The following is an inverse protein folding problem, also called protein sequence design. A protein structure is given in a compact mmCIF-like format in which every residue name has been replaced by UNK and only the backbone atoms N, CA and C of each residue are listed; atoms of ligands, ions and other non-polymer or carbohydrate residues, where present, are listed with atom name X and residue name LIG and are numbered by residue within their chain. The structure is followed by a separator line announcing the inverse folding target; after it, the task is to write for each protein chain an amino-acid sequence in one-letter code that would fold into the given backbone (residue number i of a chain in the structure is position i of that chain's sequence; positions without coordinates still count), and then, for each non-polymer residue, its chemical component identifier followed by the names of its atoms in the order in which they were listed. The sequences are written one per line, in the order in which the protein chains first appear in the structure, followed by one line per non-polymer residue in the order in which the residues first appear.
data_IF_582605974929
#
_entry.id   IF_582605974929
#
_cell.length_a   1.000
_cell.length_b   1.000
_cell.length_c   1.000
_cell.angle_alpha   90.00
_cell.angle_beta   90.00
_cell.angle_gamma   90.00
#
_symmetry.space_group_name_H-M   'P 1'
#
loop_
_entity.id
_entity.type
_entity.pdbx_description
1 polymer ?
#
# COMPACT_ATOMS: atom_id res chain seq x y z
N UNK A 1 -17.85 23.64 -36.03
CA UNK A 1 -18.87 22.73 -36.03
C UNK A 1 -18.38 22.26 -34.80
N UNK A 2 -19.09 22.07 -33.85
CA UNK A 2 -19.51 21.15 -32.86
C UNK A 2 -19.08 19.83 -33.11
N UNK A 3 -18.87 18.99 -32.79
CA UNK A 3 -19.03 17.74 -33.48
C UNK A 3 -19.16 16.55 -31.57
N UNK A 4 -19.93 15.97 -32.10
CA UNK A 4 -21.03 15.55 -30.06
C UNK A 4 -20.41 13.95 -30.30
N UNK A 5 -19.56 13.62 -29.29
CA UNK A 5 -18.64 12.33 -29.71
C UNK A 5 -19.56 11.44 -28.58
N UNK A 6 -20.32 9.83 -28.81
CA UNK A 6 -20.61 9.56 -27.61
C UNK A 6 -19.76 8.74 -27.60
N UNK A 7 -19.31 8.74 -25.78
CA UNK A 7 -18.11 7.79 -25.48
C UNK A 7 -18.91 6.41 -24.44
N UNK A 8 -18.14 5.43 -25.41
CA UNK A 8 -18.76 4.31 -24.98
C UNK A 8 -18.21 3.17 -24.14
N UNK A 9 -18.55 2.14 -23.23
CA UNK A 9 -17.32 1.65 -22.34
C UNK A 9 -16.85 0.36 -22.75
N UNK A 10 -15.38 0.77 -23.06
CA UNK A 10 -14.66 -0.42 -23.72
C UNK A 10 -14.84 -1.80 -23.68
N UNK A 11 -14.23 -2.76 -24.13
CA UNK A 11 -14.02 -3.68 -23.33
C UNK A 11 -13.92 -4.51 -22.01
N UNK A 12 -14.53 -4.69 -21.77
CA UNK A 12 -14.28 -4.95 -20.32
C UNK A 12 -14.01 -6.52 -20.19
N UNK A 13 -13.65 -6.99 -20.99
CA UNK A 13 -13.17 -8.78 -20.83
C UNK A 13 -14.14 -9.13 -20.58
N UNK A 14 -14.03 -10.88 -20.19
CA UNK A 14 -14.80 -12.07 -19.92
C UNK A 14 -16.72 -11.83 -19.47
N UNK A 15 -16.77 -10.31 -19.11
CA UNK A 15 -18.11 -10.21 -18.02
C UNK A 15 -19.04 -9.64 -19.35
N UNK A 16 -20.17 -10.01 -18.88
CA UNK A 16 -21.35 -10.48 -19.46
C UNK A 16 -21.73 -8.24 -19.39
N UNK A 17 -21.41 -7.98 -18.02
CA UNK A 17 -22.36 -6.83 -16.96
C UNK A 17 -21.34 -6.64 -15.86
N UNK A 18 -20.88 -5.06 -15.30
CA UNK A 18 -20.15 -4.84 -14.47
C UNK A 18 -21.51 -3.47 -13.90
N UNK A 19 -21.35 -3.20 -12.42
CA UNK A 19 -22.08 -2.09 -11.79
C UNK A 19 -20.86 -1.68 -11.61
N UNK A 20 -21.25 0.26 -12.10
CA UNK A 20 -21.30 1.59 -11.16
C UNK A 20 -20.82 2.04 -10.16
N UNK A 21 -20.04 1.49 -9.55
CA UNK A 21 -19.75 2.06 -8.38
C UNK A 21 -19.41 3.85 -7.59
N UNK A 22 -18.80 4.06 -8.29
CA UNK A 22 -18.57 6.12 -9.19
C UNK A 22 -18.51 6.68 -9.87
N UNK A 23 -18.94 7.57 -10.37
CA UNK A 23 -18.90 8.34 -11.41
C UNK A 23 -17.72 9.52 -10.98
N UNK A 24 -17.01 9.67 -12.14
CA UNK A 24 -16.09 10.66 -11.26
C UNK A 24 -15.63 11.79 -12.21
N UNK A 25 -17.17 12.30 -12.75
CA UNK A 25 -17.47 13.36 -14.18
C UNK A 25 -18.07 14.19 -13.52
N UNK A 26 -18.76 15.30 -14.02
CA UNK A 26 -19.58 16.35 -14.03
C UNK A 26 -20.44 17.17 -14.87
N UNK A 27 -21.44 17.19 -15.81
CA UNK A 27 -21.81 17.95 -17.01
C UNK A 27 -20.76 19.28 -16.75
N UNK A 28 -20.20 19.47 -17.86
CA UNK A 28 -19.25 20.95 -18.07
C UNK A 28 -17.78 20.53 -18.25
N UNK A 29 -17.22 18.98 -17.21
CA UNK A 29 -15.67 19.26 -16.78
C UNK A 29 -15.56 18.94 -18.30
N UNK A 30 -13.97 19.67 -18.39
CA UNK A 30 -13.37 19.21 -19.49
C UNK A 30 -12.54 17.57 -18.81
N UNK A 31 -12.48 16.60 -20.15
CA UNK A 31 -11.79 15.95 -19.88
C UNK A 31 -10.25 15.36 -21.38
N UNK A 32 -9.79 14.82 -20.98
CA UNK A 32 -8.50 14.99 -21.67
C UNK A 32 -8.54 12.98 -21.74
N UNK A 33 -7.87 12.67 -22.99
CA UNK A 33 -7.97 11.18 -23.50
C UNK A 33 -6.91 10.74 -22.10
N UNK A 34 -7.64 9.33 -21.91
CA UNK A 34 -7.04 8.96 -20.40
C UNK A 34 -7.37 8.90 -19.45
N UNK A 35 -7.99 10.28 -19.44
CA UNK A 35 -8.80 11.15 -18.17
C UNK A 35 -9.98 9.40 -17.39
N UNK A 36 -10.07 9.20 -16.26
CA UNK A 36 -11.30 8.08 -15.93
C UNK A 36 -12.13 8.85 -16.06
N UNK A 37 -13.65 8.26 -16.18
CA UNK A 37 -14.65 8.52 -16.16
C UNK A 37 -15.54 8.24 -15.26
N UNK A 38 -15.53 6.88 -15.10
CA UNK A 38 -15.82 5.48 -14.01
C UNK A 38 -15.32 4.74 -13.35
N UNK A 39 -15.63 4.43 -12.31
CA UNK A 39 -15.24 3.20 -11.50
C UNK A 39 -16.44 2.43 -11.70
N UNK A 40 -16.06 1.23 -12.12
CA UNK A 40 -17.10 -0.30 -12.02
C UNK A 40 -16.67 -1.60 -11.58
N UNK A 41 -17.20 -1.81 -10.57
CA UNK A 41 -16.60 -3.33 -10.14
C UNK A 41 -17.25 -4.59 -10.44
N UNK A 42 -16.09 -5.50 -10.77
CA UNK A 42 -16.77 -7.14 -11.27
C UNK A 42 -16.17 -7.57 -9.96
N UNK A 43 -16.84 -9.09 -9.75
CA UNK A 43 -16.33 -10.33 -8.97
C UNK A 43 -15.12 -10.36 -8.20
N UNK A 44 -14.17 -9.47 -9.16
CA UNK A 44 -12.61 -9.85 -8.52
C UNK A 44 -12.34 -8.58 -8.80
N UNK A 45 -12.67 -7.68 -9.10
CA UNK A 45 -11.95 -6.13 -8.69
C UNK A 45 -12.40 -5.32 -9.62
N UNK A 46 -12.00 -3.80 -9.23
CA UNK A 46 -12.99 -2.35 -9.28
C UNK A 46 -11.93 -2.12 -10.77
N UNK A 47 -12.43 -1.41 -11.96
CA UNK A 47 -11.24 -1.08 -12.85
C UNK A 47 -11.95 0.39 -13.22
N UNK A 48 -11.12 1.40 -13.60
CA UNK A 48 -11.71 2.36 -13.80
C UNK A 48 -11.78 2.43 -15.92
N UNK A 49 -12.72 3.40 -16.12
CA UNK A 49 -12.95 3.61 -17.21
C UNK A 49 -12.40 5.19 -18.33
N UNK A 50 -11.63 4.54 -18.88
CA UNK A 50 -10.82 6.14 -19.56
C UNK A 50 -11.79 6.76 -20.58
N UNK A 51 -11.33 8.18 -20.72
CA UNK A 51 -11.95 8.62 -21.53
C UNK A 51 -11.59 8.31 -23.35
N UNK A 52 -11.73 7.99 -24.19
CA UNK A 52 -11.40 8.15 -24.96
C UNK A 52 -11.18 9.10 -26.27
N UNK A 53 -11.30 10.39 -25.90
CA UNK A 53 -11.54 11.49 -26.74
C UNK A 53 -11.19 12.60 -25.88
N UNK A 54 -10.65 13.78 -26.28
CA UNK A 54 -10.50 15.23 -25.17
C UNK A 54 -11.64 16.07 -25.78
N UNK A 55 -12.22 16.58 -24.89
CA UNK A 55 -13.37 17.53 -24.68
C UNK A 55 -14.57 17.51 -23.49
N UNK A 56 -15.48 18.45 -23.77
CA UNK A 56 -16.40 19.03 -22.64
C UNK A 56 -17.50 17.77 -22.51
N UNK A 57 -17.87 17.60 -21.14
CA UNK A 57 -19.08 16.73 -21.22
C UNK A 57 -20.08 17.79 -21.26
N UNK A 58 -21.19 17.27 -21.99
CA UNK A 58 -22.74 18.07 -22.31
C UNK A 58 -23.59 17.38 -21.60
N UNK A 59 -23.80 16.00 -21.64
CA UNK A 59 -24.84 14.97 -20.62
C UNK A 59 -23.97 13.79 -20.28
N UNK A 60 -24.39 13.01 -19.44
CA UNK A 60 -23.92 11.76 -18.56
C UNK A 60 -25.05 11.02 -18.87
N UNK A 61 -25.26 10.05 -19.26
CA UNK A 61 -25.94 9.27 -19.07
C UNK A 61 -26.16 8.03 -18.65
N UNK A 62 -25.67 8.07 -17.34
CA UNK A 62 -25.37 7.22 -16.76
C UNK A 62 -25.37 7.40 -15.05
N UNK A 63 -26.17 6.73 -13.99
CA UNK A 63 -25.76 7.03 -12.73
C UNK A 63 -25.09 5.53 -11.93
N UNK A 64 -24.76 6.28 -10.22
CA UNK A 64 -24.20 5.10 -9.79
C UNK A 64 -25.00 4.07 -9.16
N UNK A 65 -24.63 3.10 -9.28
CA UNK A 65 -25.57 1.49 -8.76
C UNK A 65 -25.94 1.12 -10.75
N UNK A 66 -26.20 1.82 -11.62
CA UNK A 66 -26.48 1.42 -12.88
C UNK A 66 -25.57 -0.10 -13.36
N UNK A 67 -26.01 -0.96 -14.16
CA UNK A 67 -25.15 -1.90 -14.77
C UNK A 67 -24.93 -1.85 -16.31
N UNK A 68 -23.74 -1.90 -16.53
CA UNK A 68 -23.35 -1.49 -17.81
C UNK A 68 -22.65 -2.56 -18.47
N UNK A 69 -22.82 -2.72 -19.68
CA UNK A 69 -21.84 -3.82 -20.73
C UNK A 69 -21.02 -3.16 -21.94
N UNK A 70 -20.17 -3.78 -22.22
CA UNK A 70 -19.48 -3.60 -23.43
C UNK A 70 -20.46 -2.53 -24.21
N UNK A 71 -20.06 -1.83 -24.75
CA UNK A 71 -20.58 -0.37 -26.14
C UNK A 71 -21.25 0.00 -25.34
N UNK A 72 -22.25 -0.01 -24.08
CA UNK A 72 -23.11 0.92 -23.41
C UNK A 72 -22.58 2.41 -23.58
N UNK A 73 -23.36 3.22 -23.84
CA UNK A 73 -22.95 5.01 -23.78
C UNK A 73 -22.57 5.81 -22.56
N UNK A 74 -21.68 6.00 -21.94
CA UNK A 74 -21.24 7.18 -20.79
C UNK A 74 -21.47 8.27 -20.29
N UNK A 75 -21.14 8.85 -21.81
CA UNK A 75 -21.44 10.15 -22.05
C UNK A 75 -21.12 10.82 -23.33
N UNK A 76 -21.67 12.20 -22.99
CA UNK A 76 -21.62 12.83 -24.86
C UNK A 76 -20.56 14.17 -24.52
N UNK A 77 -19.59 13.93 -25.29
CA UNK A 77 -18.35 14.62 -25.49
C UNK A 77 -18.50 16.05 -26.21
N UNK A 78 -18.04 17.11 -26.65
CA UNK A 78 -18.21 18.16 -27.15
C UNK A 78 -16.23 18.06 -27.88
N UNK A 79 -16.45 17.73 -29.20
CA UNK A 79 -15.25 18.12 -29.75
C UNK A 79 -14.80 18.53 -30.47
N UNK A 80 -13.75 19.98 -30.25
CA UNK A 80 -13.64 21.27 -31.04
C UNK A 80 -12.12 20.26 -31.82
N UNK A 81 -12.23 20.49 -32.92
CA UNK A 81 -11.29 20.32 -33.47
C UNK A 81 -10.06 21.28 -34.25
N UNK A 82 -8.90 21.02 -33.28
CA UNK A 82 -7.78 21.89 -34.12
C UNK A 82 -6.66 21.44 -33.04
N UNK A 83 -5.39 20.78 -33.75
CA UNK A 83 -3.97 20.91 -33.78
C UNK A 83 -3.26 22.15 -33.83
N UNK A 84 -2.40 21.78 -32.50
CA UNK A 84 -0.72 22.76 -32.86
C UNK A 84 -0.96 24.45 -32.12
N UNK A 85 -0.71 24.85 -31.04
CA UNK A 85 0.42 25.44 -30.45
C UNK A 85 0.26 26.90 -30.29
N UNK A 86 -0.67 27.76 -29.44
CA UNK A 86 0.76 28.70 -28.82
C UNK A 86 0.05 29.45 -27.68
N UNK A 87 0.20 29.86 -26.48
CA UNK A 87 0.23 30.68 -25.44
C UNK A 87 -0.90 31.85 -25.19
N UNK A 88 -1.81 31.80 -23.92
CA UNK A 88 -1.38 32.40 -22.94
C UNK A 88 -2.07 31.78 -21.80
N UNK A 89 -1.29 32.09 -20.50
CA UNK A 89 -1.77 32.76 -19.34
C UNK A 89 -2.54 31.42 -18.49
N UNK A 90 -2.19 31.03 -17.15
CA UNK A 90 -2.99 30.41 -16.33
C UNK A 90 -3.93 31.11 -15.15
N UNK A 91 -4.76 31.21 -14.95
CA UNK A 91 -5.98 31.67 -13.92
C UNK A 91 -6.10 30.96 -12.76
N UNK A 92 -5.12 31.12 -12.32
CA UNK A 92 -5.30 30.55 -10.65
C UNK A 92 -6.30 29.67 -9.94
N UNK A 93 -6.05 28.47 -9.84
CA UNK A 93 -6.82 27.22 -9.29
C UNK A 93 -6.22 27.39 -8.28
N UNK A 94 -6.64 27.75 -7.09
CA UNK A 94 -6.33 27.61 -6.02
C UNK A 94 -5.47 25.98 -5.58
N UNK A 95 -4.53 25.71 -6.09
CA UNK A 95 -4.62 24.27 -5.61
C UNK A 95 -3.80 25.01 -4.51
N UNK A 96 -3.97 24.18 -3.22
CA UNK A 96 -3.03 24.31 -2.25
C UNK A 96 -1.75 23.53 -2.82
N UNK A 97 -0.93 24.22 -2.89
CA UNK A 97 0.37 23.80 -2.72
C UNK A 97 0.85 23.10 -1.61
N UNK A 98 0.38 21.94 -1.70
CA UNK A 98 1.50 21.51 -0.76
C UNK A 98 3.17 21.27 -0.90
N UNK A 99 3.63 22.27 0.28
CA UNK A 99 4.85 22.71 0.07
C UNK A 99 5.73 21.37 0.07
N UNK A 100 6.48 20.93 -1.01
CA UNK A 100 7.43 20.05 -0.56
C UNK A 100 8.18 20.25 -0.24
N UNK A 101 8.44 19.42 1.19
CA UNK A 101 9.42 20.39 2.06
C UNK A 101 10.54 20.38 1.57
N UNK A 102 10.78 21.75 1.75
CA UNK A 102 12.23 22.49 1.22
C UNK A 102 13.80 21.19 2.11
N UNK A 103 14.29 20.60 1.28
CA UNK A 103 15.43 19.57 1.55
C UNK A 103 15.98 20.38 2.47
N UNK A 104 16.01 19.92 3.80
CA UNK A 104 17.15 20.24 4.85
C UNK A 104 18.64 20.73 4.36
N UNK A 105 19.43 21.55 4.56
CA UNK A 105 20.91 21.31 3.91
C UNK A 105 21.85 20.83 4.94
N UNK A 106 22.66 19.83 4.70
CA UNK A 106 23.30 18.89 5.82
C UNK A 106 24.54 19.19 4.97
N UNK A 107 25.14 19.96 6.12
CA UNK A 107 26.73 20.37 5.39
C UNK A 107 28.10 19.49 6.54
N UNK A 108 27.67 18.86 6.80
CA UNK A 108 28.59 17.79 7.93
C UNK A 108 28.81 16.86 7.54
N UNK A 109 29.70 15.62 7.83
CA UNK A 109 30.23 14.32 7.42
C UNK A 109 29.43 13.37 7.89
N UNK A 110 29.38 12.26 7.31
CA UNK A 110 28.28 11.37 7.64
C UNK A 110 29.24 10.24 8.34
N UNK A 111 28.56 9.55 9.60
CA UNK A 111 29.46 8.62 10.42
C UNK A 111 29.28 7.24 9.83
N UNK A 112 28.60 6.92 8.45
CA UNK A 112 28.29 5.97 7.68
C UNK A 112 28.21 6.22 6.87
N UNK A 113 28.81 5.55 5.72
CA UNK A 113 27.85 5.36 3.75
C UNK A 113 28.09 4.26 3.30
N UNK A 114 26.63 4.12 2.55
CA UNK A 114 26.91 3.30 1.37
C UNK A 114 25.99 3.90 0.47
N UNK A 115 26.05 2.38 -0.79
CA UNK A 115 25.83 3.08 -2.35
C UNK A 115 24.05 2.93 -2.33
N UNK A 116 23.57 2.20 -1.19
CA UNK A 116 22.30 1.85 -1.27
C UNK A 116 21.79 1.99 0.01
N UNK A 117 21.02 2.91 0.77
CA UNK A 117 19.85 3.13 1.97
C UNK A 117 19.10 3.06 1.71
N UNK A 118 18.14 1.53 2.50
CA UNK A 118 16.92 1.54 2.37
C UNK A 118 16.55 1.77 3.93
N UNK A 119 15.20 2.57 4.47
CA UNK A 119 14.77 2.91 5.35
C UNK A 119 12.95 2.25 5.02
N UNK A 120 13.11 1.45 6.26
CA UNK A 120 12.11 0.45 6.49
C UNK A 120 12.29 -1.55 6.19
N UNK A 121 11.95 -1.78 7.02
CA UNK A 121 12.65 -3.65 6.78
C UNK A 121 11.15 -4.54 6.16
N UNK A 122 10.64 -4.12 5.69
CA UNK A 122 9.14 -4.70 5.81
C UNK A 122 9.90 -5.59 4.14
N UNK A 123 8.38 -6.30 3.71
CA UNK A 123 8.56 -6.84 2.57
C UNK A 123 9.03 -6.11 1.01
N UNK A 124 9.09 -4.99 1.33
CA UNK A 124 9.46 -4.19 0.35
C UNK A 124 10.98 -3.28 0.67
N UNK A 125 11.06 -3.41 1.34
CA UNK A 125 12.30 -2.99 2.25
C UNK A 125 13.85 -4.10 1.87
N UNK A 126 13.39 -5.11 2.93
CA UNK A 126 14.52 -6.14 2.85
C UNK A 126 14.74 -6.72 1.79
N UNK A 127 13.83 -6.85 0.80
CA UNK A 127 13.51 -7.32 -0.32
C UNK A 127 14.17 -6.31 -1.30
N UNK A 128 14.31 -5.28 -1.83
CA UNK A 128 14.81 -4.42 -2.02
C UNK A 128 16.72 -4.46 -1.61
N UNK A 129 16.61 -4.32 -0.49
CA UNK A 129 18.29 -4.52 0.46
C UNK A 129 19.07 -5.67 -0.20
N UNK A 130 18.05 -6.65 -0.61
CA UNK A 130 18.68 -8.30 -0.45
C UNK A 130 19.19 -7.95 -2.16
N UNK A 131 18.16 -7.66 -3.04
CA UNK A 131 18.39 -7.37 -4.14
C UNK A 131 19.46 -6.30 -4.78
N UNK A 132 19.43 -5.50 -3.97
CA UNK A 132 20.90 -4.13 -3.88
C UNK A 132 22.04 -4.81 -3.51
N UNK A 133 21.90 -6.10 -2.30
CA UNK A 133 23.27 -6.72 -2.23
C UNK A 133 23.87 -7.68 -3.22
N UNK A 134 22.70 -8.59 -3.61
CA UNK A 134 23.13 -9.19 -4.46
C UNK A 134 23.90 -8.89 -6.20
N UNK A 135 22.75 -7.37 -6.00
CA UNK A 135 24.12 -6.78 -7.10
C UNK A 135 25.08 -6.29 -7.03
N UNK A 136 26.23 -6.46 -5.99
CA UNK A 136 27.35 -6.04 -5.50
C UNK A 136 27.16 -4.42 -5.24
N UNK A 137 26.04 -3.56 -4.69
CA UNK A 137 25.96 -2.85 -3.96
C UNK A 137 26.22 -2.77 -2.21
N UNK A 138 26.80 -1.69 -1.92
CA UNK A 138 27.00 -1.72 -0.41
C UNK A 138 25.66 -1.07 0.29
N UNK A 139 24.51 -1.89 1.10
CA UNK A 139 23.76 -1.38 1.40
C UNK A 139 23.44 -1.48 3.31
N UNK A 140 22.86 -0.18 3.74
CA UNK A 140 22.43 -0.19 4.93
C UNK A 140 20.86 -0.57 4.71
N UNK A 141 20.10 -0.77 5.66
CA UNK A 141 19.10 -1.05 5.83
C UNK A 141 18.73 -0.36 7.31
N UNK A 142 17.58 0.64 7.38
CA UNK A 142 17.51 1.29 8.65
C UNK A 142 15.64 0.76 9.36
N UNK A 143 15.74 0.49 10.47
CA UNK A 143 14.48 -0.47 10.69
C UNK A 143 14.66 0.48 12.46
N UNK A 144 13.83 0.78 12.47
CA UNK A 144 13.19 1.53 14.17
C UNK A 144 12.74 0.23 15.12
N UNK A 145 11.90 -0.79 14.75
CA UNK A 145 11.91 -1.57 15.60
C UNK A 145 12.98 -3.10 15.92
N UNK A 146 13.23 -3.59 17.06
CA UNK A 146 14.33 -4.67 16.78
C UNK A 146 14.13 -6.09 16.22
N UNK A 147 13.04 -6.46 15.61
CA UNK A 147 12.65 -6.74 14.60
C UNK A 147 12.90 -6.45 13.07
N UNK A 148 13.45 -7.47 12.29
CA UNK A 148 13.04 -6.87 10.82
C UNK A 148 12.11 -7.75 10.13
N UNK A 149 11.42 -7.75 9.16
CA UNK A 149 10.41 -8.23 8.32
C UNK A 149 8.98 -7.29 8.42
N UNK A 150 8.79 -5.81 8.76
CA UNK A 150 7.96 -5.24 9.55
C UNK A 150 6.44 -5.37 9.48
N UNK A 151 5.25 -5.25 9.43
CA UNK A 151 4.14 -5.22 9.30
C UNK A 151 3.54 -6.56 9.07
N UNK A 152 3.88 -7.09 8.00
CA UNK A 152 3.56 -8.52 7.34
C UNK A 152 3.88 -9.38 8.17
N UNK A 153 4.92 -9.76 8.18
CA UNK A 153 5.73 -10.50 9.49
C UNK A 153 5.30 -10.32 10.50
N UNK A 154 5.42 -9.46 11.22
CA UNK A 154 5.25 -9.19 12.67
C UNK A 154 4.20 -9.04 13.48
N UNK A 155 3.34 -8.47 12.52
CA UNK A 155 2.10 -8.00 13.45
C UNK A 155 0.61 -8.23 12.19
N UNK A 156 0.87 -8.87 10.93
CA UNK A 156 0.31 -8.88 9.87
C UNK A 156 -0.06 -10.27 9.32
N UNK A 157 0.18 -10.31 8.40
CA UNK A 157 0.16 -11.53 7.58
C UNK A 157 0.46 -13.02 7.92
N UNK A 158 1.56 -13.00 8.68
CA UNK A 158 2.22 -14.45 8.95
C UNK A 158 1.37 -14.81 10.34
N UNK A 159 1.34 -13.75 11.43
CA UNK A 159 0.41 -14.29 12.76
C UNK A 159 -0.95 -14.39 12.34
N UNK A 160 -1.36 -13.20 11.30
CA UNK A 160 -3.34 -13.50 10.96
C UNK A 160 -3.36 -15.25 10.41
N UNK A 161 -2.58 -15.63 9.27
CA UNK A 161 -2.14 -17.07 8.54
C UNK A 161 -2.01 -17.91 9.62
N UNK A 162 -1.11 -17.89 10.61
CA UNK A 162 -1.18 -18.69 11.64
C UNK A 162 -2.50 -19.05 12.61
N UNK A 163 -2.84 -18.23 13.06
CA UNK A 163 -4.14 -18.10 13.74
C UNK A 163 -5.30 -18.70 12.73
N UNK A 164 -5.52 -18.43 11.97
CA UNK A 164 -6.84 -18.78 10.56
C UNK A 164 -6.23 -20.34 10.12
N UNK A 165 -5.15 -20.72 10.11
CA UNK A 165 -5.28 -22.10 10.12
C UNK A 165 -5.10 -22.85 10.98
N UNK A 166 -4.92 -22.33 12.33
CA UNK A 166 -5.29 -22.69 13.61
C UNK A 166 -7.45 -23.20 13.77
N UNK A 167 -7.63 -21.58 13.38
CA UNK A 167 -9.13 -21.97 13.47
C UNK A 167 -9.46 -22.44 12.57
N UNK A 168 -9.04 -22.62 10.90
CA UNK A 168 -9.87 -23.93 9.92
C UNK A 168 -9.94 -25.28 10.65
N UNK A 169 -8.68 -25.77 10.88
CA UNK A 169 -8.51 -27.29 11.67
C UNK A 169 -10.20 -27.47 12.70
N UNK A 170 -10.44 -26.51 13.17
CA UNK A 170 -11.23 -26.49 14.22
C UNK A 170 -12.43 -26.43 13.57
N UNK A 171 -12.49 -25.52 12.65
CA UNK A 171 -13.95 -25.62 11.59
C UNK A 171 -14.20 -27.09 10.90
N UNK A 172 -13.01 -27.70 10.46
CA UNK A 172 -13.06 -28.83 9.76
C UNK A 172 -13.17 -30.08 10.33
N UNK A 173 -12.42 -29.98 12.08
CA UNK A 173 -12.76 -30.94 12.70
C UNK A 173 -14.59 -31.36 13.05
N UNK A 174 -14.67 -30.21 13.39
CA UNK A 174 -16.49 -30.08 13.08
C UNK A 174 -17.01 -30.92 12.11
N UNK A 175 -17.10 -30.40 11.04
CA UNK A 175 -17.81 -30.45 9.99
C UNK A 175 -17.34 -31.93 9.63
N UNK A 176 -16.10 -32.83 9.67
CA UNK A 176 -16.38 -33.76 9.19
C UNK A 176 -17.26 -35.00 9.97
N UNK A 177 -17.84 -34.31 10.86
CA UNK A 177 -19.33 -35.19 11.53
C UNK A 177 -20.23 -35.55 10.35
N UNK A 178 -20.08 -34.51 9.52
CA UNK A 178 -20.94 -35.01 8.11
C UNK A 178 -20.74 -36.46 7.47
N UNK A 179 -19.48 -36.61 7.30
CA UNK A 179 -19.07 -37.59 6.88
C UNK A 179 -18.69 -38.85 7.79
N UNK A 180 -19.17 -38.87 9.24
CA UNK A 180 -19.50 -40.25 9.97
C UNK A 180 -18.56 -40.10 10.45
N UNK A 181 -17.26 -39.25 10.85
CA UNK A 181 -16.39 -39.07 11.77
C UNK A 181 -16.20 -38.01 12.93
N UNK A 182 -16.40 -38.70 14.13
CA UNK A 182 -16.71 -37.21 15.41
C UNK A 182 -15.79 -37.22 15.88
N UNK A 183 -15.32 -35.58 16.46
CA UNK A 183 -14.12 -35.53 17.46
C UNK A 183 -15.07 -35.03 18.79
N UNK A 184 -14.77 -35.17 19.63
CA UNK A 184 -15.28 -34.14 20.90
C UNK A 184 -14.82 -32.71 20.68
N UNK A 185 -15.56 -31.66 21.35
CA UNK A 185 -15.25 -30.32 21.16
C UNK A 185 -13.58 -30.14 22.06
N UNK A 186 -13.00 -29.30 21.07
CA UNK A 186 -11.29 -28.92 21.91
C UNK A 186 -11.41 -28.10 22.82
N UNK A 187 -10.93 -28.52 23.95
CA UNK A 187 -10.25 -27.81 24.73
C UNK A 187 -9.06 -26.46 23.98
N UNK A 188 -9.83 -25.31 24.35
CA UNK A 188 -8.76 -23.93 23.55
C UNK A 188 -7.95 -23.51 24.78
N UNK A 189 -6.49 -23.75 24.84
CA UNK A 189 -5.48 -23.01 25.16
C UNK A 189 -5.02 -21.81 24.79
N UNK A 190 -5.14 -20.93 24.88
CA UNK A 190 -5.00 -19.71 24.21
C UNK A 190 -3.53 -19.25 24.09
N UNK A 191 -2.84 -19.48 25.28
CA UNK A 191 -1.28 -19.25 25.83
C UNK A 191 -0.04 -19.86 24.82
N UNK A 192 -0.75 -21.11 24.96
CA UNK A 192 -0.03 -22.41 23.76
C UNK A 192 -0.34 -21.88 22.44
N UNK A 193 -1.41 -21.36 21.75
CA UNK A 193 -1.56 -20.79 20.40
C UNK A 193 -0.81 -19.70 20.45
N UNK A 194 -0.93 -18.79 21.35
CA UNK A 194 -0.01 -17.26 21.43
C UNK A 194 1.52 -18.20 20.99
N UNK A 195 2.21 -18.64 22.07
CA UNK A 195 3.18 -19.33 21.95
C UNK A 195 3.97 -20.05 20.56
N UNK A 196 2.89 -20.72 20.22
CA UNK A 196 3.11 -21.46 18.17
C UNK A 196 3.09 -20.11 17.74
N UNK A 197 2.44 -19.29 17.88
CA UNK A 197 2.31 -17.91 16.58
C UNK A 197 3.46 -17.42 16.91
N UNK A 198 3.84 -16.43 17.72
CA UNK A 198 5.51 -16.12 18.21
C UNK A 198 6.30 -17.38 17.58
N UNK A 199 6.53 -18.51 18.03
CA UNK A 199 7.24 -19.23 17.93
C UNK A 199 7.63 -19.05 16.14
N UNK A 200 6.72 -18.81 15.63
CA UNK A 200 6.62 -18.69 13.93
C UNK A 200 7.31 -17.63 13.81
N UNK A 201 6.93 -16.33 14.14
CA UNK A 201 7.71 -15.35 13.95
C UNK A 201 8.45 -15.05 14.09
N UNK A 202 9.35 -15.32 15.15
CA UNK A 202 10.74 -15.64 15.42
C UNK A 202 11.75 -16.63 14.87
N UNK A 203 11.17 -17.71 14.60
CA UNK A 203 11.47 -18.43 13.48
C UNK A 203 11.63 -17.50 11.91
N UNK A 204 10.96 -16.82 11.47
CA UNK A 204 11.16 -16.56 10.30
C UNK A 204 11.97 -15.06 10.10
N UNK A 205 11.81 -14.38 11.27
CA UNK A 205 12.82 -12.68 11.58
C UNK A 205 14.23 -13.65 11.81
N UNK A 206 14.39 -14.07 12.84
CA UNK A 206 15.18 -14.98 12.60
C UNK A 206 16.38 -15.31 11.15
N UNK A 207 15.53 -16.14 10.29
CA UNK A 207 15.86 -16.66 8.80
C UNK A 207 16.59 -15.12 8.07
N UNK A 208 15.32 -14.21 8.21
CA UNK A 208 15.71 -13.15 7.82
C UNK A 208 16.87 -12.21 8.25
N UNK A 209 17.17 -12.33 9.54
CA UNK A 209 18.53 -11.91 10.26
C UNK A 209 19.81 -12.61 9.88
N UNK A 210 19.96 -13.42 9.24
CA UNK A 210 20.53 -14.72 8.74
C UNK A 210 21.06 -14.03 7.82
N UNK A 211 19.99 -14.15 6.30
CA UNK A 211 20.08 -13.55 5.13
C UNK A 211 20.50 -12.65 5.12
N UNK A 212 20.18 -11.20 5.70
CA UNK A 212 20.83 -10.46 5.56
C UNK A 212 22.15 -9.94 5.77
N UNK A 213 22.86 -11.01 6.95
CA UNK A 213 24.26 -11.22 7.11
C UNK A 213 24.94 -11.73 6.03
N UNK A 214 24.26 -12.84 5.76
CA UNK A 214 24.98 -13.56 4.64
C UNK A 214 25.00 -12.92 3.68
N UNK A 215 24.54 -11.68 2.93
CA UNK A 215 24.42 -10.75 2.08
C UNK A 215 25.02 -9.68 2.42
N UNK A 216 25.51 -9.80 3.60
CA UNK A 216 27.09 -8.41 4.07
C UNK A 216 25.85 -6.91 4.15
N UNK A 217 24.62 -7.20 4.45
CA UNK A 217 23.46 -5.86 4.46
C UNK A 217 23.53 -5.69 5.99
N UNK A 218 23.73 -4.39 6.46
CA UNK A 218 24.26 -3.40 7.50
C UNK A 218 22.69 -3.61 8.03
N UNK A 219 22.83 -3.69 9.25
CA UNK A 219 21.09 -3.06 9.68
C UNK A 219 21.59 -2.24 10.88
N UNK A 220 20.93 -0.62 10.93
CA UNK A 220 20.96 0.36 11.92
C UNK A 220 19.66 0.70 12.24
N UNK A 221 19.62 0.13 13.62
CA UNK A 221 18.68 -0.18 14.83
C UNK A 221 18.29 1.49 14.44
N UNK A 222 17.00 2.00 14.43
CA UNK A 222 16.28 3.73 14.88
C UNK A 222 15.18 4.37 14.07
N UNK A 223 14.65 5.37 14.23
CA UNK A 223 14.40 6.04 13.74
C UNK A 223 15.45 6.86 12.61
N UNK A 224 14.94 6.50 10.96
CA UNK A 224 15.53 7.26 10.01
C UNK A 224 14.58 8.54 9.75
N UNK A 225 15.26 9.70 9.36
CA UNK A 225 15.01 11.48 9.10
C UNK A 225 15.94 11.40 8.37
N UNK A 226 15.02 11.94 6.88
CA UNK A 226 16.23 12.79 5.93
C UNK A 226 16.28 14.08 6.72
N UNK A 227 17.54 14.62 6.50
CA UNK A 227 18.36 15.71 6.90
C UNK A 227 18.94 16.30 5.69
N UNK A 228 19.04 15.84 4.66
CA UNK A 228 19.22 16.18 3.32
C UNK A 228 19.29 15.71 2.17
N UNK A 229 19.18 15.62 0.56
CA UNK A 229 18.82 15.20 -0.42
C UNK A 229 19.47 13.45 -0.56
N UNK A 230 20.93 13.46 0.59
CA UNK A 230 21.58 12.70 0.62
C UNK A 230 22.05 11.74 1.88
N UNK A 231 21.54 12.29 3.17
CA UNK A 231 21.97 12.11 4.32
C UNK A 231 20.53 11.75 5.16
N UNK A 232 20.53 10.61 6.10
CA UNK A 232 19.72 10.38 6.74
C UNK A 232 20.53 10.63 8.21
N UNK A 233 19.36 10.66 9.25
CA UNK A 233 19.89 10.58 10.57
C UNK A 233 19.15 9.42 11.42
N UNK A 234 19.53 8.85 11.82
CA UNK A 234 18.88 7.59 12.49
C UNK A 234 19.13 7.69 14.03
N UNK A 235 18.15 8.13 14.57
CA UNK A 235 17.91 8.52 15.96
C UNK A 235 17.81 6.57 17.11
N UNK A 236 18.29 6.52 17.61
CA UNK A 236 18.17 5.08 18.45
C UNK A 236 17.67 5.42 19.87
N UNK A 237 17.11 4.34 20.02
CA UNK A 237 16.37 4.23 21.57
C UNK A 237 16.77 5.14 22.28
N UNK A 238 17.96 5.02 22.52
CA UNK A 238 18.70 5.84 23.46
C UNK A 238 18.82 7.37 23.28
N UNK A 239 18.69 7.68 22.36
CA UNK A 239 18.89 8.96 21.65
C UNK A 239 20.01 9.26 20.99
N UNK A 240 20.91 8.26 20.84
CA UNK A 240 22.45 8.41 20.03
C UNK A 240 21.78 8.77 19.02
N UNK A 241 22.63 9.29 17.71
CA UNK A 241 22.20 9.76 16.48
C UNK A 241 23.54 9.13 15.68
N UNK A 242 23.07 8.81 14.67
CA UNK A 242 24.21 8.07 13.80
C UNK A 242 23.36 9.00 12.39
N UNK A 243 24.93 9.60 11.61
CA UNK A 243 24.19 9.96 10.41
C UNK A 243 24.91 9.28 9.08
N UNK A 244 23.67 8.73 8.43
CA UNK A 244 23.98 7.86 7.08
C UNK A 244 23.75 8.72 5.64
N UNK A 245 25.43 8.67 4.97
CA UNK A 245 25.30 9.10 4.02
C UNK A 245 24.77 8.27 2.66
N UNK A 246 24.48 8.57 1.96
CA UNK A 246 23.82 7.28 0.72
C UNK A 246 23.91 8.21 -0.96
N UNK A 247 24.30 7.36 -2.00
CA UNK A 247 24.03 7.51 -3.35
C UNK A 247 22.48 7.84 -3.59
N UNK A 248 21.76 6.50 -3.16
CA UNK A 248 20.23 6.40 -3.55
C UNK A 248 19.57 5.52 -2.11
N UNK A 249 18.88 6.10 -2.15
CA UNK A 249 17.93 5.75 -0.81
C UNK A 249 16.24 5.38 -1.47
N UNK A 250 15.96 4.33 -0.86
CA UNK A 250 14.68 3.38 -1.20
C UNK A 250 13.67 3.55 -0.08
N UNK A 251 12.62 4.55 -0.36
CA UNK A 251 11.66 4.69 1.19
C UNK A 251 10.57 3.45 0.93
N UNK A 252 10.70 2.52 1.97
CA UNK A 252 9.91 1.38 2.29
C UNK A 252 9.57 1.41 3.85
N UNK A 253 8.84 2.69 4.32
CA UNK A 253 8.35 2.94 5.33
C UNK A 253 7.30 2.48 6.23
N UNK A 254 6.43 1.77 4.97
CA UNK A 254 5.29 1.00 5.48
C UNK A 254 3.99 2.10 5.31
N UNK A 255 2.77 1.34 6.10
CA UNK A 255 1.53 2.37 6.47
C UNK A 255 1.68 2.09 7.90
N UNK A 256 0.16 2.43 8.87
CA UNK A 256 -0.29 2.35 9.91
C UNK A 256 -1.48 2.36 9.73
N UNK A 257 -2.23 1.86 11.13
CA UNK A 257 -3.40 1.89 11.29
C UNK A 257 -4.46 3.36 11.80
N UNK A 258 -5.37 3.80 11.09
CA UNK A 258 -6.52 4.73 10.87
C UNK A 258 -6.94 4.42 12.51
N UNK A 259 -6.63 5.89 13.44
CA UNK A 259 -7.30 6.11 14.22
C UNK A 259 -8.40 6.92 14.28
N UNK A 260 -9.46 6.78 14.83
CA UNK A 260 -10.69 7.62 14.20
C UNK A 260 -10.85 8.21 15.80
N UNK A 261 -10.72 9.61 15.71
CA UNK A 261 -11.09 10.68 17.12
C UNK A 261 -11.57 10.24 18.14
N UNK A 262 -12.76 9.92 18.11
CA UNK A 262 -14.06 9.48 19.07
C UNK A 262 -13.76 8.10 19.39
N UNK A 263 -13.15 7.36 19.22
CA UNK A 263 -13.26 5.94 20.00
C UNK A 263 -12.20 6.18 20.99
N UNK A 264 -12.39 5.65 21.69
CA UNK A 264 -11.83 5.48 23.26
C UNK A 264 -10.71 4.35 23.27
N UNK A 265 -10.25 4.74 22.72
CA UNK A 265 -8.36 3.87 21.79
C UNK A 265 -7.81 3.82 23.35
N UNK A 266 -8.09 4.16 24.47
CA UNK A 266 -7.26 4.05 25.17
C UNK A 266 -8.34 2.86 26.52
N UNK A 267 -8.92 2.08 25.87
CA UNK A 267 -9.52 1.34 26.67
C UNK A 267 -9.16 -0.03 26.16
N UNK A 268 -8.94 -0.88 26.67
CA UNK A 268 -7.57 -2.11 26.50
C UNK A 268 -8.96 -3.30 25.23
N UNK A 269 -10.39 -3.21 25.31
CA UNK A 269 -11.18 -3.49 24.44
C UNK A 269 -11.68 -3.14 23.39
N UNK A 270 -10.75 -2.16 23.03
CA UNK A 270 -10.58 -1.03 21.42
C UNK A 270 -9.71 -1.54 20.94
N UNK A 271 -9.18 -2.40 20.20
CA UNK A 271 -8.48 -3.22 19.93
C UNK A 271 -8.03 -2.62 17.94
N UNK A 272 -6.65 -2.56 17.77
CA UNK A 272 -6.66 -2.61 16.24
C UNK A 272 -5.76 -4.19 15.78
N UNK A 273 -5.52 -4.17 14.53
CA UNK A 273 -5.29 -5.34 14.55
C UNK A 273 -4.05 -6.69 15.23
N UNK A 274 -3.14 -5.41 14.99
CA UNK A 274 -2.05 -6.01 16.33
C UNK A 274 -2.45 -6.51 17.64
N UNK A 275 -3.50 -6.15 18.07
CA UNK A 275 -3.63 -6.06 19.80
C UNK A 275 -4.35 -7.53 19.23
N UNK A 276 -5.33 -7.64 18.20
CA UNK A 276 -6.31 -8.54 17.95
C UNK A 276 -5.30 -9.60 18.04
N UNK A 277 -4.39 -9.77 16.90
CA UNK A 277 -3.05 -10.66 17.18
C UNK A 277 -2.27 -10.87 18.09
N UNK A 278 -2.19 -10.33 19.31
CA UNK A 278 -1.72 -10.37 20.68
C UNK A 278 -2.53 -11.83 21.03
N UNK A 279 -4.01 -11.74 20.99
CA UNK A 279 -4.38 -12.72 21.81
C UNK A 279 -4.49 -12.81 23.65
N UNK A 280 -4.60 -11.51 23.84
CA UNK A 280 -4.48 -11.08 25.01
C UNK A 280 -5.98 -11.19 25.90
#
# INVERSE_FOLDING_TARGET
MSNIIEVKVPDIGDFDQVEIIEVLIAVGDTVEVEDSLITVESDKASMEIPSSVSGTITEILINNGDHVAEGSPIVKIEVTDSANASIEEPIQDTKTETIAPISANFAGDADMNATVVVLGSGPGGYTAAFRAADLGLDVIMIERYSSIGGVCLNVGCIPSKALLHTADIINEAEEVSKHGVKFGKPEIDIDAIRSNKEGIVKRLTGGLKQLAKQRKVQIVQGYGKFISANHIAVTAEDGTTTTIGFENCIIAAGSRVTKLPFIPWDDPRVMDSTDALELE
#
